data_IF_570402499542
#
_entry.id   IF_570402499542
#
_cell.length_a   1.000
_cell.length_b   1.000
_cell.length_c   1.000
_cell.angle_alpha   90.00
_cell.angle_beta   90.00
_cell.angle_gamma   90.00
#
_symmetry.space_group_name_H-M   'P 1'
#
loop_
_entity.id
_entity.type
_entity.pdbx_description
1 polymer ?
#
# COMPACT_ATOMS: atom_id res chain seq x y z
N UNK A 1 6.28 -10.54 -9.53
CA UNK A 1 7.28 -9.17 -10.10
C UNK A 1 7.97 -8.65 -8.70
N UNK A 2 9.48 -9.41 -8.91
CA UNK A 2 10.07 -8.80 -7.80
C UNK A 2 10.64 -7.06 -7.30
N UNK A 3 10.97 -6.49 -6.77
CA UNK A 3 11.11 -5.46 -6.26
C UNK A 3 12.57 -5.16 -6.42
N UNK A 4 12.97 -4.71 -7.41
CA UNK A 4 14.39 -4.79 -7.76
C UNK A 4 14.90 -2.75 -7.74
N UNK A 5 15.74 -2.60 -6.66
CA UNK A 5 16.35 -1.27 -6.87
C UNK A 5 17.98 -1.21 -6.75
N UNK A 6 17.83 -0.53 -7.97
CA UNK A 6 19.50 -0.25 -8.11
C UNK A 6 20.12 0.79 -7.16
N UNK A 7 21.36 1.02 -6.36
CA UNK A 7 22.01 1.64 -5.74
C UNK A 7 23.01 2.30 -6.54
N UNK A 8 23.25 3.65 -6.33
CA UNK A 8 24.58 4.24 -6.90
C UNK A 8 25.32 4.97 -6.00
N UNK A 9 26.97 4.71 -6.68
CA UNK A 9 27.90 4.52 -5.35
C UNK A 9 28.41 5.76 -4.74
N UNK A 10 27.84 6.94 -5.29
CA UNK A 10 27.52 7.79 -4.58
C UNK A 10 26.53 8.73 -3.53
N UNK A 11 25.67 7.88 -3.10
CA UNK A 11 24.68 7.67 -2.23
C UNK A 11 24.90 7.23 -0.59
N UNK A 12 24.11 8.10 -0.15
CA UNK A 12 24.25 7.75 1.33
C UNK A 12 23.33 6.74 1.81
N UNK A 13 24.09 5.49 2.24
CA UNK A 13 23.20 4.58 2.58
C UNK A 13 21.51 4.80 3.37
N UNK A 14 21.52 5.52 4.50
CA UNK A 14 20.23 5.90 4.55
C UNK A 14 19.30 6.64 3.99
N UNK A 15 19.82 7.21 2.49
CA UNK A 15 18.57 7.41 1.76
C UNK A 15 18.45 6.17 0.32
N UNK A 16 19.51 5.05 0.27
CA UNK A 16 18.81 4.15 -0.52
C UNK A 16 17.64 3.08 0.53
N UNK A 17 17.89 3.26 1.99
CA UNK A 17 17.05 2.38 2.62
C UNK A 17 16.36 3.00 2.98
N UNK A 18 15.76 4.49 2.42
CA UNK A 18 13.93 4.78 2.51
C UNK A 18 14.27 5.18 1.16
N UNK A 19 14.37 5.09 -0.18
CA UNK A 19 13.81 4.68 -1.56
C UNK A 19 13.39 3.22 -1.09
N UNK A 20 13.89 2.73 -0.95
CA UNK A 20 13.68 1.09 -0.56
C UNK A 20 12.67 0.45 0.35
N UNK A 21 12.53 1.21 1.17
CA UNK A 21 11.15 1.53 2.33
C UNK A 21 9.90 1.33 1.58
N UNK A 22 10.09 2.90 1.12
CA UNK A 22 9.32 3.60 0.24
C UNK A 22 8.56 2.71 -1.27
N UNK A 23 9.00 1.44 -1.68
CA UNK A 23 9.40 1.15 -3.28
C UNK A 23 8.24 -0.29 -2.20
N UNK A 24 8.76 -0.27 -1.29
CA UNK A 24 7.85 -1.85 -0.44
C UNK A 24 6.63 -1.09 0.03
N UNK A 25 6.85 0.04 0.63
CA UNK A 25 4.96 0.59 1.00
C UNK A 25 4.29 0.51 -0.74
N UNK A 26 4.72 1.10 -1.53
CA UNK A 26 4.40 1.21 -3.16
C UNK A 26 3.72 0.14 -3.36
N UNK A 27 4.59 -0.93 -2.91
CA UNK A 27 4.06 -2.06 -3.63
C UNK A 27 2.73 -2.82 -3.65
N UNK A 28 2.68 -2.43 -2.28
CA UNK A 28 1.49 -3.23 -1.56
C UNK A 28 1.36 -4.66 -0.83
N UNK A 29 3.13 -4.85 -0.99
CA UNK A 29 3.30 -6.51 -0.31
C UNK A 29 2.84 -6.69 1.11
N UNK A 30 3.27 -5.85 2.02
CA UNK A 30 2.58 -5.34 3.18
C UNK A 30 0.92 -5.94 3.69
N UNK A 31 0.11 -5.02 2.73
CA UNK A 31 -1.21 -5.30 2.43
C UNK A 31 -1.96 -6.56 2.01
N UNK A 32 -0.91 -7.37 0.70
CA UNK A 32 -1.57 -8.14 0.18
C UNK A 32 -1.00 -9.21 1.31
N UNK A 33 0.19 -9.41 2.01
CA UNK A 33 0.19 -10.36 2.64
C UNK A 33 -0.68 -10.47 4.12
N UNK A 34 -1.27 -9.18 4.84
CA UNK A 34 -2.34 -9.16 5.40
C UNK A 34 -3.48 -9.84 4.82
N UNK A 35 -3.79 -9.65 3.86
CA UNK A 35 -5.24 -9.71 3.43
C UNK A 35 -5.01 -11.56 2.76
N UNK A 36 -3.83 -12.27 2.74
CA UNK A 36 -4.18 -13.74 2.88
C UNK A 36 -3.67 -14.21 3.98
N UNK A 37 -3.37 -13.98 5.22
CA UNK A 37 -2.98 -14.12 6.13
C UNK A 37 -4.16 -15.63 6.80
N UNK A 38 -5.96 -15.15 6.39
CA UNK A 38 -6.35 -15.82 6.86
C UNK A 38 -7.77 -15.67 5.66
N UNK A 39 -7.84 -17.22 5.50
CA UNK A 39 -9.48 -17.32 4.48
C UNK A 39 -10.15 -16.18 4.93
N UNK A 40 -10.87 -15.33 4.23
CA UNK A 40 -11.71 -14.41 4.26
C UNK A 40 -12.82 -15.06 3.40
N UNK A 41 -13.98 -14.67 3.67
CA UNK A 41 -15.51 -15.47 3.11
C UNK A 41 -15.95 -14.59 1.89
N UNK A 42 -16.39 -14.59 0.51
CA UNK A 42 -16.13 -14.08 -0.16
C UNK A 42 -16.94 -12.87 -0.25
N UNK A 43 -18.20 -13.45 1.12
CA UNK A 43 -18.85 -12.21 1.27
C UNK A 43 -18.44 -10.86 2.23
N UNK A 44 -17.50 -11.23 2.88
CA UNK A 44 -16.45 -10.59 4.07
C UNK A 44 -15.91 -9.37 2.51
N UNK A 45 -14.87 -10.31 2.14
CA UNK A 45 -14.49 -9.70 0.75
C UNK A 45 -15.04 -8.83 0.13
N UNK A 46 -16.15 -8.57 -0.51
CA UNK A 46 -17.26 -7.77 -1.02
C UNK A 46 -17.53 -6.84 -0.13
N UNK A 47 -17.70 -7.09 1.43
CA UNK A 47 -18.23 -6.12 2.56
C UNK A 47 -17.01 -5.37 2.59
N UNK A 48 -15.73 -5.35 2.75
CA UNK A 48 -14.28 -4.44 2.83
C UNK A 48 -14.13 -4.03 1.82
N UNK A 49 -14.56 -4.63 0.51
CA UNK A 49 -14.00 -3.19 -0.45
C UNK A 49 -15.11 -2.55 -1.16
N UNK A 50 -16.60 -2.88 -0.56
CA UNK A 50 -17.33 -1.90 -0.68
C UNK A 50 -17.41 -0.71 0.43
N UNK A 51 -16.82 -1.16 1.82
CA UNK A 51 -16.43 -0.55 2.65
C UNK A 51 -15.77 0.73 2.54
N UNK A 52 -14.05 0.34 1.91
CA UNK A 52 -13.21 0.61 1.70
C UNK A 52 -13.50 1.97 0.86
N UNK A 53 -14.06 1.53 -0.55
CA UNK A 53 -14.41 2.70 -1.91
C UNK A 53 -15.23 3.67 -1.18
N UNK A 54 -16.63 3.14 -0.13
CA UNK A 54 -17.38 4.60 0.27
C UNK A 54 -16.20 5.16 1.39
N UNK A 55 -14.94 4.78 2.22
CA UNK A 55 -14.22 5.91 2.85
C UNK A 55 -13.46 6.84 1.88
N UNK A 56 -13.19 5.94 0.37
CA UNK A 56 -11.88 6.41 0.31
C UNK A 56 -12.97 8.19 -0.91
N UNK A 57 -14.13 7.55 -0.86
CA UNK A 57 -15.33 8.88 -1.91
C UNK A 57 -15.58 9.75 -0.59
N UNK A 58 -15.97 9.59 0.59
CA UNK A 58 -16.15 10.56 1.69
C UNK A 58 -14.52 11.11 2.19
N UNK A 59 -13.26 10.59 2.08
CA UNK A 59 -11.91 11.22 2.29
C UNK A 59 -12.07 12.42 1.27
N UNK A 60 -11.91 12.04 -0.23
CA UNK A 60 -12.37 13.14 -1.08
C UNK A 60 -12.76 13.56 -0.81
N UNK A 61 -14.50 13.61 -0.74
CA UNK A 61 -14.82 15.23 -0.54
C UNK A 61 -14.55 15.94 0.84
N UNK A 62 -14.10 15.26 1.77
CA UNK A 62 -13.63 16.29 3.12
C UNK A 62 -12.26 17.12 2.67
N UNK A 63 -11.37 16.55 1.70
CA UNK A 63 -10.54 17.07 1.28
C UNK A 63 -10.56 18.56 -0.05
N UNK A 64 -11.79 18.36 -0.64
CA UNK A 64 -12.41 19.00 -1.53
C UNK A 64 -13.27 20.52 -0.65
N UNK A 65 -13.57 20.15 0.52
CA UNK A 65 -14.10 21.12 1.37
C UNK A 65 -13.38 22.37 2.10
N UNK A 66 -12.23 21.91 1.75
CA UNK A 66 -10.93 22.46 2.81
C UNK A 66 -9.89 23.15 1.77
#
# INVERSE_FOLDING_TARGET
>A
MGLKMRVHDKEPISAALRRFKKLIERSGMKRELKAHEYYEKPCEVRRRKEAARMRAIRKAQQAAKK
#
